data_IF_207847911935
#
_entry.id   IF_207847911935
#
_cell.length_a   1.000
_cell.length_b   1.000
_cell.length_c   1.000
_cell.angle_alpha   90.00
_cell.angle_beta   90.00
_cell.angle_gamma   90.00
#
_symmetry.space_group_name_H-M   'P 1'
#
loop_
_entity.id
_entity.type
_entity.pdbx_description
1 polymer ?
#
# COMPACT_ATOMS: atom_id res chain seq x y z
N UNK A 1 -17.28 -22.56 7.70
CA UNK A 1 -16.59 -23.56 7.40
C UNK A 1 -16.35 -24.27 6.17
N UNK A 2 -15.30 -23.95 5.36
CA UNK A 2 -15.12 -24.58 3.86
C UNK A 2 -13.66 -25.49 3.89
N UNK A 3 -13.86 -26.52 2.68
CA UNK A 3 -13.34 -27.41 2.42
C UNK A 3 -12.07 -26.38 1.58
N UNK A 4 -10.79 -26.49 1.71
CA UNK A 4 -9.88 -26.38 0.45
C UNK A 4 -9.24 -27.40 0.25
N UNK A 5 -9.81 -27.08 -0.92
CA UNK A 5 -9.23 -28.77 -2.09
C UNK A 5 -7.84 -27.79 -3.26
N UNK A 6 -6.44 -28.37 -3.05
CA UNK A 6 -5.28 -28.14 -4.34
C UNK A 6 -5.37 -29.03 -4.90
N UNK A 7 -5.53 -29.08 -6.10
CA UNK A 7 -5.25 -29.56 -7.54
C UNK A 7 -3.92 -28.98 -7.86
N UNK A 8 -2.62 -29.93 -8.19
CA UNK A 8 -1.41 -29.06 -8.85
C UNK A 8 -0.93 -30.59 -9.59
N UNK A 9 -0.36 -29.52 -10.83
CA UNK A 9 1.03 -30.99 -11.34
C UNK A 9 2.22 -31.24 -10.61
N UNK A 10 2.73 -30.23 -9.40
CA UNK A 10 4.16 -29.93 -8.82
C UNK A 10 3.68 -31.41 -8.07
N UNK A 11 4.59 -32.21 -8.68
CA UNK A 11 4.77 -33.27 -8.03
C UNK A 11 6.17 -33.74 -6.94
N UNK A 12 6.89 -32.82 -6.79
CA UNK A 12 7.84 -32.21 -6.70
C UNK A 12 8.23 -31.80 -4.93
N UNK A 13 7.18 -31.38 -4.52
CA UNK A 13 6.39 -30.17 -3.55
C UNK A 13 5.84 -31.34 -2.60
N UNK A 14 5.96 -31.08 -1.15
CA UNK A 14 5.67 -31.46 -0.19
C UNK A 14 3.85 -31.05 0.16
N UNK A 15 2.64 -31.54 0.37
CA UNK A 15 1.31 -31.27 0.78
C UNK A 15 1.48 -29.95 1.46
N UNK A 16 2.87 -29.95 2.64
CA UNK A 16 2.60 -28.70 3.52
C UNK A 16 2.77 -27.40 2.23
N UNK A 17 4.26 -27.79 1.93
CA UNK A 17 4.65 -26.59 1.14
C UNK A 17 4.18 -25.98 -0.29
N UNK A 18 3.14 -27.14 -1.14
CA UNK A 18 1.59 -26.66 -1.70
C UNK A 18 0.85 -25.35 -0.92
N UNK A 19 0.60 -25.94 0.44
CA UNK A 19 -0.50 -25.50 1.00
C UNK A 19 0.21 -24.14 1.11
N UNK A 20 1.49 -24.19 1.58
CA UNK A 20 1.76 -22.81 1.77
C UNK A 20 2.05 -21.79 0.71
N UNK A 21 2.48 -22.63 -0.57
CA UNK A 21 2.24 -22.09 -1.64
C UNK A 21 1.13 -21.18 -1.97
N UNK A 22 0.12 -22.02 -2.33
CA UNK A 22 -1.41 -21.68 -2.26
C UNK A 22 -1.87 -20.25 -1.24
N UNK A 23 -1.62 -20.76 -0.36
CA UNK A 23 -1.91 -19.67 0.97
C UNK A 23 -1.52 -18.09 0.56
N UNK A 24 -0.25 -18.36 -0.40
CA UNK A 24 0.08 -16.51 -0.75
C UNK A 24 -0.72 -16.24 -1.67
N UNK A 25 -1.59 -16.97 -2.33
CA UNK A 25 -2.44 -16.54 -3.63
C UNK A 25 -3.03 -14.95 -3.30
N UNK A 26 -3.25 -14.70 -1.62
CA UNK A 26 -4.28 -13.51 -1.92
C UNK A 26 -3.43 -12.51 -1.84
N UNK A 27 -1.93 -12.38 -1.46
CA UNK A 27 -1.33 -11.44 -1.79
C UNK A 27 -1.07 -10.74 -3.26
N UNK A 28 -1.87 -11.97 -4.52
CA UNK A 28 -2.25 -11.17 -5.62
C UNK A 28 -3.52 -10.70 -6.02
N UNK A 29 -3.92 -11.10 -4.96
CA UNK A 29 -5.58 -10.73 -5.15
C UNK A 29 -5.89 -9.44 -4.09
N UNK A 30 -5.15 -9.27 -3.40
CA UNK A 30 -4.61 -7.80 -2.86
C UNK A 30 -4.13 -6.84 -3.43
N UNK A 31 -2.86 -7.06 -4.27
CA UNK A 31 -2.13 -6.27 -5.11
C UNK A 31 -3.40 -5.95 -6.51
N UNK A 32 -3.90 -6.57 -6.80
CA UNK A 32 -5.26 -5.96 -7.80
C UNK A 32 -6.12 -5.32 -7.19
N UNK A 33 -6.80 -5.48 -5.93
CA UNK A 33 -7.76 -4.87 -5.38
C UNK A 33 -6.86 -3.26 -5.35
N UNK A 34 -5.83 -3.29 -5.30
CA UNK A 34 -4.75 -2.16 -5.03
C UNK A 34 -4.55 -1.63 -6.19
N UNK A 35 -4.57 -2.35 -7.28
CA UNK A 35 -4.48 -1.90 -8.56
C UNK A 35 -5.62 -0.91 -9.01
N UNK A 36 -6.80 -1.89 -9.28
CA UNK A 36 -8.25 -1.47 -9.29
C UNK A 36 -8.72 -0.01 -8.26
N UNK A 37 -8.60 0.11 -7.16
CA UNK A 37 -9.30 0.37 -6.17
C UNK A 37 -8.68 1.88 -6.18
N UNK A 38 -6.75 1.87 -5.67
CA UNK A 38 -6.28 2.99 -5.11
C UNK A 38 -5.18 3.72 -6.36
N UNK A 39 -4.98 2.84 -7.03
CA UNK A 39 -4.02 3.01 -8.26
C UNK A 39 -4.89 3.48 -9.76
N UNK A 40 -6.11 3.51 -9.56
CA UNK A 40 -7.48 3.69 -10.73
C UNK A 40 -7.11 2.75 -11.81
N UNK A 41 -6.56 1.61 -12.42
CA UNK A 41 -6.08 0.47 -13.27
C UNK A 41 -7.52 0.99 -14.30
N UNK A 42 -8.84 1.32 -13.97
CA UNK A 42 -9.67 1.16 -14.95
C UNK A 42 -9.71 2.67 -15.19
N UNK A 43 -9.19 3.04 -16.57
CA UNK A 43 -9.56 4.51 -17.22
C UNK A 43 -10.70 4.51 -17.33
N UNK A 44 -11.47 5.82 -16.79
CA UNK A 44 -12.99 6.33 -17.28
C UNK A 44 -12.87 6.75 -19.05
N UNK A 45 -11.84 7.50 -19.10
CA UNK A 45 -11.07 8.84 -20.18
C UNK A 45 -10.01 8.26 -21.34
N UNK A 46 -9.82 6.97 -21.94
CA UNK A 46 -8.77 6.94 -22.31
C UNK A 46 -9.57 5.99 -23.52
N UNK A 47 -8.87 6.57 -24.91
CA UNK A 47 -9.61 6.08 -26.20
C UNK A 47 -8.71 5.30 -27.13
N UNK A 48 -7.24 5.64 -26.67
CA UNK A 48 -6.39 4.93 -27.60
C UNK A 48 -5.69 3.98 -27.16
N UNK A 49 -5.03 3.00 -27.69
CA UNK A 49 -4.28 1.86 -27.51
C UNK A 49 -3.16 2.34 -26.71
N UNK A 50 -2.30 3.44 -27.18
CA UNK A 50 -1.24 3.36 -26.81
C UNK A 50 -1.41 3.98 -25.45
N UNK A 51 -2.30 4.88 -25.21
CA UNK A 51 -1.94 5.65 -23.82
C UNK A 51 -3.17 4.43 -22.69
N UNK A 52 -4.00 3.67 -23.25
CA UNK A 52 -3.94 2.34 -22.16
C UNK A 52 -3.17 2.24 -21.90
N UNK A 53 -2.63 1.37 -22.54
CA UNK A 53 -0.97 0.74 -22.41
C UNK A 53 -0.13 1.64 -21.66
N UNK A 54 -0.03 2.44 -21.98
CA UNK A 54 1.14 3.19 -21.05
C UNK A 54 0.32 3.90 -19.49
N UNK A 55 -0.95 3.92 -19.26
CA UNK A 55 -1.73 4.01 -18.10
C UNK A 55 -1.54 2.76 -17.20
N UNK A 56 -1.91 1.40 -17.86
CA UNK A 56 -2.10 0.20 -17.10
C UNK A 56 0.08 0.24 -16.48
N UNK A 57 0.66 0.34 -17.87
CA UNK A 57 1.63 0.33 -17.47
C UNK A 57 2.33 0.97 -15.97
N UNK A 58 2.20 2.48 -15.82
CA UNK A 58 2.40 3.49 -14.67
C UNK A 58 1.32 2.84 -13.43
N UNK A 59 0.32 2.61 -13.83
CA UNK A 59 0.40 1.85 -12.37
C UNK A 59 0.71 0.43 -11.88
N UNK A 60 0.99 -0.04 -12.74
CA UNK A 60 1.62 -1.23 -12.51
C UNK A 60 3.11 -0.69 -11.81
N UNK A 61 3.83 0.10 -12.62
CA UNK A 61 5.10 0.37 -11.68
C UNK A 61 4.95 1.22 -10.58
N UNK A 62 3.84 1.77 -10.25
CA UNK A 62 3.59 2.68 -8.97
C UNK A 62 2.92 1.69 -7.95
N UNK A 63 2.57 0.34 -8.65
CA UNK A 63 2.15 -0.55 -7.13
C UNK A 63 3.35 -1.25 -6.86
N UNK A 64 4.75 -1.21 -8.17
CA UNK A 64 5.77 -1.83 -7.62
C UNK A 64 6.60 -1.06 -6.63
N UNK A 65 6.63 -0.09 -6.80
CA UNK A 65 7.41 1.14 -5.81
C UNK A 65 6.54 1.21 -4.43
N UNK A 66 5.64 0.93 -4.61
CA UNK A 66 4.55 1.01 -3.43
C UNK A 66 4.76 -0.05 -2.25
N UNK A 67 5.40 -1.61 -2.96
CA UNK A 67 5.34 -2.27 -2.44
C UNK A 67 6.62 -2.50 -1.94
N UNK A 68 7.83 -2.14 -2.94
CA UNK A 68 8.98 -2.42 -2.71
C UNK A 68 9.35 -0.87 -1.05
N UNK A 69 8.56 0.50 -1.28
CA UNK A 69 8.70 0.90 -0.42
C UNK A 69 8.62 0.34 0.63
N UNK A 70 7.18 -0.10 1.25
CA UNK A 70 6.39 -0.59 2.67
C UNK A 70 7.38 -1.24 3.02
N UNK A 71 8.04 -2.92 1.88
CA UNK A 71 9.04 -3.69 2.35
C UNK A 71 10.38 -3.26 2.43
N UNK A 72 10.63 -1.76 1.97
CA UNK A 72 12.16 -1.19 2.54
C UNK A 72 12.04 -0.64 4.48
N UNK A 73 10.59 -0.32 4.61
CA UNK A 73 10.15 0.21 5.67
C UNK A 73 9.94 -0.37 6.75
N UNK A 74 9.36 -1.65 6.09
CA UNK A 74 8.99 -2.44 7.32
C UNK A 74 10.33 -3.41 7.91
N UNK A 75 11.34 -3.01 6.79
CA UNK A 75 12.65 -3.76 7.52
C UNK A 75 13.45 -2.82 7.82
N UNK A 76 13.52 -1.82 7.67
CA UNK A 76 14.48 -0.97 8.98
C UNK A 76 13.83 -0.69 9.78
N UNK A 77 12.41 -0.73 10.36
CA UNK A 77 12.04 -0.30 11.29
C UNK A 77 11.97 -2.05 12.21
N UNK A 78 11.91 -3.49 11.48
CA UNK A 78 11.96 -4.60 12.32
C UNK A 78 10.66 -5.17 12.79
N UNK A 79 9.55 -4.34 11.64
CA UNK A 79 8.04 -4.49 11.98
C UNK A 79 7.96 -5.92 11.08
N UNK A 80 7.03 -6.88 11.95
CA UNK A 80 6.77 -8.45 11.65
C UNK A 80 5.29 -8.40 12.35
N UNK A 81 4.50 -9.54 11.24
CA UNK A 81 3.17 -10.15 11.68
C UNK A 81 2.02 -8.88 11.54
N UNK A 82 1.30 -8.81 12.79
CA UNK A 82 0.32 -7.86 12.36
C UNK A 82 0.69 -6.51 12.62
N UNK A 83 2.12 -6.23 13.29
CA UNK A 83 2.48 -4.91 13.38
C UNK A 83 3.10 -4.48 12.14
N UNK A 84 3.07 -5.10 10.84
CA UNK A 84 3.59 -4.35 9.34
C UNK A 84 3.12 -3.30 8.97
N UNK A 85 3.36 -2.27 8.69
CA UNK A 85 2.84 -1.34 7.87
C UNK A 85 2.49 -2.02 6.63
N UNK A 86 1.50 -2.05 5.66
CA UNK A 86 0.99 -2.60 4.70
C UNK A 86 0.54 -1.57 3.35
N UNK A 87 0.17 -1.98 2.18
CA UNK A 87 0.23 -0.61 1.02
C UNK A 87 -1.23 0.34 1.65
N UNK A 88 -2.28 -0.29 1.96
CA UNK A 88 -3.43 0.10 2.57
C UNK A 88 -3.22 1.07 3.53
N UNK A 89 -2.00 0.50 4.49
CA UNK A 89 -1.47 1.78 6.08
C UNK A 89 -1.08 3.22 5.25
N UNK A 90 -0.01 2.67 3.95
CA UNK A 90 0.41 3.64 3.58
C UNK A 90 -0.44 4.71 3.19
N UNK A 91 -1.16 4.33 1.72
CA UNK A 91 -1.95 5.08 0.80
C UNK A 91 -2.98 5.82 2.06
N UNK A 92 -3.74 5.35 3.45
CA UNK A 92 -4.23 5.90 4.00
C UNK A 92 -3.38 7.01 4.91
N UNK A 93 -2.20 7.32 4.73
CA UNK A 93 -1.46 8.25 5.71
C UNK A 93 -1.39 9.23 4.31
N UNK A 94 -1.07 8.73 3.20
CA UNK A 94 -1.11 9.93 1.84
C UNK A 94 -2.39 10.88 1.84
N UNK A 95 -3.41 10.17 2.39
CA UNK A 95 -4.98 10.49 1.63
C UNK A 95 -5.46 11.60 2.76
N UNK A 96 -5.06 10.86 4.49
CA UNK A 96 -5.55 11.38 5.51
C UNK A 96 -4.74 12.47 6.27
N UNK A 97 -3.46 11.97 6.49
CA UNK A 97 -2.30 13.59 7.36
C UNK A 97 -2.04 14.22 6.46
N UNK A 98 -3.12 15.73 6.63
CA UNK A 98 -2.58 16.85 6.53
C UNK A 98 -2.34 17.79 7.44
N UNK A 99 -1.22 18.89 6.77
CA UNK A 99 -1.60 19.96 8.00
C UNK A 99 -1.23 21.54 7.03
N UNK A 100 -1.87 22.23 7.92
CA UNK A 100 -2.33 23.73 7.26
C UNK A 100 -1.35 24.48 7.88
N UNK A 101 -0.71 25.49 6.78
CA UNK A 101 0.26 26.16 7.25
C UNK A 101 -0.39 27.62 7.04
N UNK A 102 -0.66 28.37 8.30
CA UNK A 102 -1.07 29.74 8.37
C UNK A 102 0.22 30.75 8.14
N UNK A 103 0.19 31.77 6.78
CA UNK A 103 1.10 32.62 6.75
C UNK A 103 0.89 34.11 6.53
N UNK A 104 1.16 34.42 7.46
CA UNK A 104 0.81 36.55 7.69
C UNK A 104 2.38 37.02 7.18
N UNK A 105 2.09 38.39 6.05
CA UNK A 105 3.62 38.73 5.51
C UNK A 105 4.61 38.04 5.05
N UNK A 106 4.25 36.79 4.78
CA UNK A 106 4.75 35.63 4.25
C UNK A 106 5.87 34.81 4.93
N UNK A 107 5.70 35.12 6.25
CA UNK A 107 5.82 34.49 7.60
C UNK A 107 5.12 33.66 8.03
N UNK A 108 5.67 32.15 7.76
CA UNK A 108 5.05 31.09 8.25
C UNK A 108 4.93 31.53 9.86
N UNK A 109 3.44 31.61 10.30
CA UNK A 109 3.09 31.95 12.08
C UNK A 109 2.25 30.89 12.45
N UNK A 110 1.83 29.59 11.74
CA UNK A 110 0.94 28.55 12.51
C UNK A 110 1.07 28.03 11.23
N UNK A 111 0.97 26.43 12.07
CA UNK A 111 0.47 25.13 11.73
C UNK A 111 -1.10 24.52 12.33
N UNK A 112 -1.34 23.70 11.57
CA UNK A 112 -3.07 23.26 12.58
C UNK A 112 -2.62 21.85 11.67
N UNK A 113 -2.73 20.65 12.27
CA UNK A 113 -2.66 19.30 11.89
C UNK A 113 -4.17 19.36 11.32
N UNK A 114 -4.72 18.70 10.65
CA UNK A 114 -6.19 18.31 10.37
C UNK A 114 -6.56 16.90 11.11
N UNK A 115 -6.94 17.15 12.37
CA UNK A 115 -6.88 15.52 12.93
C UNK A 115 -8.32 15.30 13.84
N UNK A 116 -8.73 13.71 13.68
CA UNK A 116 -10.18 13.89 14.00
C UNK A 116 -9.74 12.24 14.52
N UNK A 117 -10.72 11.65 15.60
CA UNK A 117 -10.29 9.97 16.14
C UNK A 117 -10.75 9.24 14.48
N UNK A 118 -10.89 9.23 13.69
CA UNK A 118 -11.03 8.39 12.83
C UNK A 118 -9.89 8.03 12.11
N UNK A 119 -9.04 9.68 11.92
CA UNK A 119 -7.64 9.41 11.11
C UNK A 119 -6.68 9.39 12.40
N UNK A 120 -6.55 8.93 13.41
CA UNK A 120 -5.56 8.41 14.75
C UNK A 120 -4.72 7.30 13.95
N UNK A 121 -5.46 6.22 13.69
CA UNK A 121 -4.21 5.24 13.09
C UNK A 121 -3.58 5.85 11.63
N UNK A 122 -4.06 6.78 10.68
CA UNK A 122 -3.09 7.32 9.74
C UNK A 122 -2.13 8.18 10.42
N UNK A 123 -2.43 9.28 11.71
CA UNK A 123 -1.56 9.63 12.27
C UNK A 123 -0.19 9.12 13.22
N UNK A 124 -1.04 7.52 13.34
CA UNK A 124 0.17 7.09 14.26
C UNK A 124 1.24 6.44 13.37
N UNK A 125 0.79 6.28 12.29
CA UNK A 125 1.15 5.36 11.14
C UNK A 125 2.39 6.19 10.63
N UNK A 126 1.57 7.93 10.58
CA UNK A 126 2.98 8.77 9.87
C UNK A 126 4.10 9.18 11.04
N UNK A 127 3.45 9.11 12.45
CA UNK A 127 4.63 9.50 13.51
C UNK A 127 5.86 8.29 13.40
N UNK A 128 5.22 6.74 13.12
CA UNK A 128 6.19 5.71 12.81
C UNK A 128 7.22 5.84 11.71
N UNK A 129 6.52 6.38 11.12
CA UNK A 129 7.21 7.26 9.95
C UNK A 129 8.23 7.96 9.48
N UNK A 130 8.06 9.15 10.60
CA UNK A 130 8.93 10.34 10.27
C UNK A 130 10.51 9.95 11.57
N UNK A 131 9.86 8.66 12.18
CA UNK A 131 11.40 8.09 12.82
C UNK A 131 12.34 7.52 12.18
N UNK A 132 11.90 6.75 10.79
CA UNK A 132 12.96 6.25 9.59
C UNK A 132 13.47 7.79 8.94
N UNK A 133 12.42 8.65 8.91
CA UNK A 133 12.49 9.72 7.88
C UNK A 133 13.57 10.88 8.59
N UNK A 134 14.26 11.10 9.65
CA UNK A 134 14.72 12.15 10.79
C UNK A 134 16.01 11.17 11.14
N UNK A 135 16.56 9.85 10.26
CA UNK A 135 17.49 9.69 10.83
C UNK A 135 18.15 9.81 8.87
#
# INVERSE_FOLDING_TARGET
DGYYVYETNRTDLSVVDIVNLYSKQWQIESNFKTLKGKLSLRPMYLSTWNHIVGYICLCFVSLVFLNYVVYLLNSRLGLQGKNRITEHKMINVIKDVKEIEIFVNKQKTETIQVFNDELKESWDTYHTLLEVLKK
#
